data_IF_441832627321
#
_entry.id   IF_441832627321
#
_cell.length_a   1.000
_cell.length_b   1.000
_cell.length_c   1.000
_cell.angle_alpha   90.00
_cell.angle_beta   90.00
_cell.angle_gamma   90.00
#
_symmetry.space_group_name_H-M   'P 1'
#
loop_
_entity.id
_entity.type
_entity.pdbx_description
1 polymer ?
#
# COMPACT_ATOMS: atom_id res chain seq x y z
N UNK A 1 24.39 11.58 13.78
CA UNK A 1 22.79 11.33 13.91
C UNK A 1 22.76 10.10 12.84
N UNK A 2 22.02 9.08 13.45
CA UNK A 2 21.66 7.97 12.46
C UNK A 2 20.44 8.41 11.92
N UNK A 3 20.50 8.75 10.62
CA UNK A 3 19.25 8.56 9.59
C UNK A 3 19.09 7.31 9.62
N UNK A 4 17.53 7.00 9.72
CA UNK A 4 16.54 6.43 9.71
C UNK A 4 16.55 5.93 8.55
N UNK A 5 16.95 5.53 7.40
CA UNK A 5 16.64 5.17 6.22
C UNK A 5 14.85 4.73 5.92
N UNK A 6 14.19 4.94 5.03
CA UNK A 6 12.80 5.16 5.14
C UNK A 6 12.59 4.64 3.13
N UNK A 7 11.39 3.63 2.86
CA UNK A 7 11.17 3.20 1.86
C UNK A 7 9.49 3.84 1.52
N UNK A 8 8.92 4.15 0.56
CA UNK A 8 7.03 4.57 0.15
C UNK A 8 6.92 3.59 -0.37
N UNK A 9 6.01 2.96 -0.20
CA UNK A 9 4.50 2.41 -0.69
C UNK A 9 3.41 3.00 -1.42
N UNK A 10 2.91 3.01 -2.31
CA UNK A 10 1.74 3.65 -2.98
C UNK A 10 0.57 2.53 -3.52
N UNK A 11 -0.68 3.77 -3.25
CA UNK A 11 -1.98 2.79 -3.20
C UNK A 11 -2.51 3.96 -4.07
N UNK A 12 -3.38 4.05 -5.16
CA UNK A 12 -4.24 4.35 -5.62
C UNK A 12 -5.77 3.82 -4.91
N UNK A 13 -6.47 5.12 -4.54
CA UNK A 13 -7.43 4.94 -3.40
C UNK A 13 -8.76 5.10 -4.34
N UNK A 14 -9.97 4.53 -3.53
CA UNK A 14 -11.27 4.91 -4.40
C UNK A 14 -11.79 5.90 -4.00
N UNK A 15 -12.88 6.84 -4.39
CA UNK A 15 -13.13 7.75 -3.91
C UNK A 15 -13.88 7.90 -2.42
N UNK A 16 -13.65 8.66 -1.47
CA UNK A 16 -13.79 8.76 0.07
C UNK A 16 -12.65 7.74 0.30
N UNK A 17 -12.56 7.11 0.37
CA UNK A 17 -11.40 5.53 0.87
C UNK A 17 -10.62 5.77 1.23
N UNK A 18 -9.74 7.04 0.62
CA UNK A 18 -8.20 7.28 0.86
C UNK A 18 -8.15 8.24 2.35
N UNK A 19 -8.86 9.59 2.70
CA UNK A 19 -9.07 10.11 3.93
C UNK A 19 -9.79 8.83 4.93
N UNK A 20 -10.20 7.83 4.70
CA UNK A 20 -10.96 6.80 5.81
C UNK A 20 -8.96 5.93 6.65
N UNK A 21 -8.59 5.96 5.15
CA UNK A 21 -7.06 5.13 5.30
C UNK A 21 -6.29 5.62 6.36
N UNK A 22 -6.64 7.11 5.97
CA UNK A 22 -5.25 8.26 6.63
C UNK A 22 -5.67 7.63 8.03
N UNK A 23 -7.22 8.29 8.38
CA UNK A 23 -8.00 8.36 9.85
C UNK A 23 -7.84 7.01 10.68
N UNK A 24 -8.20 6.19 9.64
CA UNK A 24 -8.06 4.67 10.90
C UNK A 24 -7.32 3.59 10.16
N UNK A 25 -6.74 3.91 9.69
CA UNK A 25 -5.31 2.84 9.13
C UNK A 25 -6.24 2.13 8.35
N UNK A 26 -5.48 0.98 8.28
CA UNK A 26 -5.92 -0.48 7.68
C UNK A 26 -7.30 -1.44 8.53
N UNK A 27 -8.06 -1.89 8.37
CA UNK A 27 -8.75 -2.50 9.13
C UNK A 27 -9.13 -3.70 8.43
N UNK A 28 -9.55 -5.29 8.77
CA UNK A 28 -9.64 -6.03 7.77
C UNK A 28 -11.24 -6.34 7.52
N UNK A 29 -11.67 -5.61 8.20
CA UNK A 29 -13.37 -5.05 7.46
C UNK A 29 -13.25 -4.03 6.42
N UNK A 30 -12.16 -3.45 5.90
CA UNK A 30 -12.23 -2.97 4.67
C UNK A 30 -11.76 -3.71 3.42
N UNK A 31 -10.90 -4.79 4.01
CA UNK A 31 -10.80 -5.73 3.14
C UNK A 31 -11.28 -7.44 2.90
N UNK A 32 -12.23 -7.39 2.90
CA UNK A 32 -12.65 -8.60 2.91
C UNK A 32 -12.19 -9.85 1.90
N UNK A 33 -12.30 -10.91 3.25
CA UNK A 33 -11.79 -12.30 2.25
C UNK A 33 -13.09 -13.31 1.96
N UNK A 34 -13.33 -13.17 0.88
CA UNK A 34 -14.36 -14.05 0.20
C UNK A 34 -14.18 -14.84 -0.70
N UNK A 35 -12.87 -15.38 -0.85
CA UNK A 35 -12.17 -16.41 -1.97
C UNK A 35 -13.29 -17.41 -2.89
N UNK A 36 -13.28 -17.41 -4.12
CA UNK A 36 -12.06 -16.82 -5.37
C UNK A 36 -12.53 -15.49 -5.61
N UNK A 37 -13.16 -14.49 -5.17
CA UNK A 37 -13.97 -13.39 -5.55
C UNK A 37 -13.05 -12.20 -4.83
N UNK A 38 -13.01 -12.04 -3.61
CA UNK A 38 -11.47 -11.37 -2.69
C UNK A 38 -10.82 -11.99 -2.04
N UNK A 39 -9.53 -11.57 -1.94
CA UNK A 39 -8.57 -12.30 -1.07
C UNK A 39 -7.74 -11.79 0.39
N UNK A 40 -8.87 -10.60 0.44
CA UNK A 40 -8.56 -9.93 1.79
C UNK A 40 -7.44 -9.21 2.18
N UNK A 41 -6.30 -8.87 0.43
CA UNK A 41 -5.39 -8.28 0.85
C UNK A 41 -5.71 -6.96 0.35
N UNK A 42 -4.80 -5.72 1.05
CA UNK A 42 -4.63 -4.68 0.50
C UNK A 42 -3.25 -4.55 -0.10
N UNK A 43 -3.78 -4.11 -1.49
CA UNK A 43 -2.95 -4.09 -2.46
C UNK A 43 -1.94 -2.28 -2.61
N UNK A 44 -0.90 -2.88 -2.56
CA UNK A 44 -0.17 -1.51 -2.96
C UNK A 44 0.91 -1.54 -3.95
N UNK A 45 1.69 -0.81 -4.97
CA UNK A 45 2.63 -0.67 -5.36
C UNK A 45 3.64 -0.59 -4.93
N UNK A 46 4.87 -1.02 -5.06
CA UNK A 46 6.30 -1.49 -4.07
C UNK A 46 6.98 0.06 -4.23
N UNK A 47 8.27 -0.11 -3.13
CA UNK A 47 9.24 1.17 -3.46
C UNK A 47 9.02 1.25 -4.47
N UNK A 48 9.68 2.41 -5.44
CA UNK A 48 10.07 2.32 -7.15
C UNK A 48 9.03 1.97 -8.13
N UNK A 49 7.56 1.98 -7.75
CA UNK A 49 6.76 1.50 -8.64
C UNK A 49 5.44 2.54 -8.57
N UNK A 50 5.57 4.02 -8.32
CA UNK A 50 4.67 4.52 -8.17
C UNK A 50 4.02 4.88 -9.45
N UNK A 51 4.30 4.52 -10.25
CA UNK A 51 3.46 4.44 -11.63
C UNK A 51 2.61 3.86 -11.74
N UNK A 52 2.57 2.32 -10.64
CA UNK A 52 1.38 1.34 -11.22
C UNK A 52 0.27 2.39 -10.22
N UNK A 53 0.31 3.27 -9.10
CA UNK A 53 -0.74 3.66 -8.09
C UNK A 53 -0.96 4.95 -9.36
N UNK A 54 -0.32 5.75 -9.94
CA UNK A 54 -0.69 6.51 -10.76
C UNK A 54 -1.50 6.04 -12.09
N UNK A 55 -1.57 5.30 -12.33
CA UNK A 55 -2.31 4.49 -13.65
C UNK A 55 -3.70 4.22 -13.07
N UNK A 56 -3.90 3.58 -11.50
CA UNK A 56 -4.56 3.38 -11.14
C UNK A 56 -5.56 4.37 -11.04
N UNK A 57 -4.93 5.36 -10.38
CA UNK A 57 -5.85 7.04 -9.60
C UNK A 57 -6.32 7.43 -10.71
N UNK A 58 -5.79 7.34 -12.46
CA UNK A 58 -6.87 7.88 -13.41
C UNK A 58 -8.03 6.81 -13.26
N UNK A 59 -8.42 5.83 -12.61
CA UNK A 59 -9.46 5.31 -12.55
C UNK A 59 -10.43 5.36 -11.24
N UNK A 60 -9.41 5.57 -10.14
CA UNK A 60 -10.25 5.98 -9.10
C UNK A 60 -10.27 7.61 -8.81
N UNK A 61 -9.77 8.56 -8.98
CA UNK A 61 -10.11 9.72 -8.91
C UNK A 61 -10.07 10.22 -7.48
N UNK A 62 -9.28 9.63 -6.40
CA UNK A 62 -9.43 10.13 -5.01
C UNK A 62 -7.77 11.29 -4.99
N UNK A 63 -7.09 9.82 -3.93
CA UNK A 63 -6.07 10.32 -4.42
C UNK A 63 -4.79 9.33 -3.97
N UNK A 64 -3.28 8.99 -4.03
CA UNK A 64 -2.11 8.31 -4.10
C UNK A 64 -1.90 8.44 -3.08
N UNK A 65 -2.81 7.57 -1.70
CA UNK A 65 -2.11 6.98 -0.36
C UNK A 65 -0.52 6.60 -0.38
N UNK A 66 0.15 7.35 0.34
CA UNK A 66 1.40 7.12 0.63
C UNK A 66 1.69 6.56 2.15
N UNK A 67 2.66 5.50 2.29
CA UNK A 67 3.06 4.97 3.33
C UNK A 67 4.23 5.08 3.54
N UNK A 68 5.25 5.67 4.41
CA UNK A 68 7.10 5.36 4.61
C UNK A 68 6.72 4.34 5.44
N UNK A 69 7.60 3.85 5.26
CA UNK A 69 8.12 2.61 6.18
C UNK A 69 9.54 2.19 6.60
N UNK A 70 9.95 1.95 7.61
CA UNK A 70 11.32 2.37 7.92
C UNK A 70 12.25 1.15 7.10
N UNK A 71 13.51 0.96 6.45
CA UNK A 71 13.81 0.30 5.55
C UNK A 71 13.44 -1.30 6.31
N UNK A 72 14.19 -1.18 7.19
CA UNK A 72 14.81 -2.21 8.25
C UNK A 72 13.05 -3.31 8.32
N UNK A 73 12.54 -2.60 8.59
CA UNK A 73 11.02 -3.33 8.70
C UNK A 73 10.33 -3.40 7.67
N UNK A 74 10.60 -3.03 5.85
CA UNK A 74 10.07 -3.00 5.10
C UNK A 74 10.90 -3.96 4.35
N UNK A 75 11.91 -4.19 4.37
CA UNK A 75 12.88 -5.31 4.12
C UNK A 75 12.56 -6.51 5.26
N UNK A 76 12.31 -6.77 6.43
CA UNK A 76 11.98 -7.86 7.14
C UNK A 76 10.32 -8.28 6.56
N UNK A 77 8.89 -7.82 6.98
CA UNK A 77 8.13 -8.08 6.24
C UNK A 77 7.25 -7.70 5.22
N UNK A 78 7.62 -6.67 4.31
CA UNK A 78 6.62 -6.57 3.46
C UNK A 78 7.68 -6.85 1.93
N UNK A 79 9.02 -6.57 1.87
CA UNK A 79 9.71 -6.88 0.84
C UNK A 79 9.81 -8.21 0.18
N UNK A 80 9.43 -9.45 1.25
CA UNK A 80 9.01 -10.89 1.03
C UNK A 80 7.73 -11.19 -0.38
N UNK A 81 6.83 -9.95 0.09
CA UNK A 81 5.41 -10.13 -0.72
C UNK A 81 5.49 -9.62 -1.97
N UNK A 82 6.50 -8.45 -2.25
CA UNK A 82 6.77 -8.26 -3.89
C UNK A 82 6.78 -9.48 -4.58
N UNK A 83 5.96 -8.56 -6.13
CA UNK A 83 5.78 -9.54 -6.81
C UNK A 83 5.78 -9.07 -8.14
N UNK A 84 6.01 -8.98 -9.75
CA UNK A 84 5.76 -8.66 -10.56
C UNK A 84 4.66 -8.67 -10.61
N UNK A 85 3.99 -7.12 -11.07
CA UNK A 85 2.49 -6.80 -11.66
C UNK A 85 2.86 -6.86 -13.15
N UNK A 86 1.75 -8.14 -13.24
CA UNK A 86 1.42 -8.47 -14.72
C UNK A 86 2.66 -9.00 -15.84
N UNK A 87 3.80 -9.80 -14.77
CA UNK A 87 4.70 -9.71 -15.71
C UNK A 87 5.72 -8.51 -16.32
N UNK A 88 5.50 -7.30 -16.10
CA UNK A 88 6.25 -5.89 -16.34
C UNK A 88 7.12 -5.52 -14.98
N UNK A 89 7.48 -3.93 -15.31
CA UNK A 89 8.45 -4.04 -14.72
C UNK A 89 8.00 -3.45 -13.39
N UNK A 90 7.08 -2.72 -13.41
CA UNK A 90 5.84 -2.33 -12.02
C UNK A 90 6.37 -3.90 -10.86
N UNK A 91 6.20 -3.52 -9.60
CA UNK A 91 6.02 -4.45 -8.60
C UNK A 91 4.97 -4.32 -7.70
N UNK A 92 4.01 -4.49 -7.30
CA UNK A 92 2.94 -4.73 -6.46
C UNK A 92 3.50 -5.81 -5.40
N UNK A 93 2.78 -5.12 -4.21
CA UNK A 93 2.85 -5.40 -3.03
C UNK A 93 1.40 -6.03 -2.49
N UNK A 94 0.74 -7.12 -2.12
CA UNK A 94 -0.50 -7.74 -1.27
C UNK A 94 -0.06 -7.89 0.02
N UNK A 95 -0.57 -6.84 0.66
CA UNK A 95 -0.21 -6.65 2.29
C UNK A 95 -1.55 -7.98 2.87
N UNK A 96 -1.47 -8.66 3.34
CA UNK A 96 -2.28 -9.63 4.01
C UNK A 96 -2.99 -9.04 5.45
N UNK A 97 -4.24 -9.21 6.37
CA UNK A 97 -4.21 -8.98 7.68
C UNK A 97 -3.27 -8.75 8.28
N UNK A 98 -2.10 -10.25 8.76
CA UNK A 98 -1.88 -10.27 9.99
C UNK A 98 -0.42 -9.02 9.88
N UNK A 99 -0.39 -8.35 8.73
CA UNK A 99 0.28 -6.97 8.60
C UNK A 99 0.21 -6.02 8.90
N UNK A 100 -1.30 -6.21 8.70
CA UNK A 100 -1.79 -4.64 9.23
C UNK A 100 -1.69 -3.73 10.83
N UNK A 101 -1.69 -4.62 11.61
CA UNK A 101 -0.76 -4.01 12.96
C UNK A 101 0.51 -3.34 12.47
N UNK A 102 1.61 -3.60 11.80
CA UNK A 102 2.18 -3.16 11.74
C UNK A 102 2.81 -1.94 10.51
N UNK A 103 2.13 -1.98 9.88
CA UNK A 103 1.24 -1.15 8.87
C UNK A 103 0.74 0.27 9.42
N UNK A 104 0.38 -0.57 10.40
CA UNK A 104 -0.88 1.46 11.26
C UNK A 104 0.60 1.49 11.63
N UNK A 105 1.55 0.92 12.01
CA UNK A 105 2.77 1.54 12.73
C UNK A 105 2.69 2.67 12.18
N UNK A 106 3.00 3.32 10.98
CA UNK A 106 3.53 4.29 10.38
C UNK A 106 3.36 5.45 9.39
N UNK A 107 3.15 6.03 9.33
CA UNK A 107 2.79 7.26 8.23
C UNK A 107 1.88 6.99 7.39
N UNK A 108 0.98 8.36 7.43
CA UNK A 108 0.53 8.09 6.19
C UNK A 108 -0.23 9.28 5.35
N UNK A 109 -0.16 9.63 4.03
CA UNK A 109 -0.59 10.76 3.16
C UNK A 109 -1.10 10.57 2.15
N UNK A 110 -2.32 11.05 2.18
CA UNK A 110 -3.16 11.05 0.56
C UNK A 110 -2.80 12.30 -0.21
N UNK A 111 -2.29 12.07 -1.25
CA UNK A 111 -1.72 13.62 -2.45
C UNK A 111 -2.53 13.27 -2.87
N UNK A 112 -3.10 14.51 -3.75
CA UNK A 112 -3.48 14.67 -4.78
C UNK A 112 -2.56 14.54 -6.46
N UNK A 113 -2.56 13.54 -6.91
CA UNK A 113 -1.50 13.01 -7.72
C UNK A 113 -0.18 14.00 -7.96
#
# INVERSE_FOLDING_TARGET
MNTIQTVTIYKATQKGKGQHLVEQGFQPADFPYHPPIVDGKCYFAAPNSRGLAEEYHRYYKDGILEVTIDAVIYERYFKPLERPYQGGEQVELPIPHDLFPILNQYPRVLRPR
#
